data_IF_590755887792
#
_entry.id   IF_590755887792
#
_cell.length_a   1.000
_cell.length_b   1.000
_cell.length_c   1.000
_cell.angle_alpha   90.00
_cell.angle_beta   90.00
_cell.angle_gamma   90.00
#
_symmetry.space_group_name_H-M   'P 1'
#
loop_
_entity.id
_entity.type
_entity.pdbx_description
1 polymer ?
#
# COMPACT_ATOMS: atom_id res chain seq x y z
N UNK A 1 0.36 -7.23 16.78
CA UNK A 1 1.04 -6.84 15.41
C UNK A 1 -0.31 -6.10 14.99
N UNK A 2 -0.10 -4.77 14.50
CA UNK A 2 -1.27 -3.59 14.36
C UNK A 2 -1.22 -4.40 12.81
N UNK A 3 -2.73 -3.95 12.38
CA UNK A 3 -3.26 -4.45 11.17
C UNK A 3 -2.33 -4.44 9.89
N UNK A 4 -1.33 -2.96 10.12
CA UNK A 4 -0.42 -2.38 8.90
C UNK A 4 0.58 -4.16 9.03
N UNK A 5 1.24 -3.56 10.05
CA UNK A 5 2.09 -5.42 10.14
C UNK A 5 1.89 -6.72 9.53
N UNK A 6 0.77 -6.68 9.87
CA UNK A 6 0.01 -8.46 9.40
C UNK A 6 0.18 -8.02 8.20
N UNK A 7 -0.29 -6.81 7.18
CA UNK A 7 -0.62 -6.82 5.62
C UNK A 7 0.68 -6.72 5.30
N UNK A 8 1.58 -5.92 5.83
CA UNK A 8 3.08 -5.82 5.53
C UNK A 8 3.47 -7.14 5.02
N UNK A 9 3.24 -7.85 6.36
CA UNK A 9 4.19 -9.21 6.46
C UNK A 9 3.68 -9.83 5.02
N UNK A 10 2.45 -10.06 4.90
CA UNK A 10 1.46 -10.78 4.14
C UNK A 10 2.22 -10.15 2.65
N UNK A 11 2.40 -9.32 2.43
CA UNK A 11 2.82 -9.03 0.74
C UNK A 11 4.25 -9.14 0.46
N UNK A 12 4.76 -9.00 1.93
CA UNK A 12 6.37 -9.45 1.72
C UNK A 12 6.81 -10.99 2.01
N UNK A 13 6.19 -11.63 2.41
CA UNK A 13 5.48 -13.15 2.53
C UNK A 13 6.01 -13.89 1.15
N UNK A 14 4.97 -13.30 0.31
CA UNK A 14 4.54 -13.63 -1.38
C UNK A 14 3.70 -14.84 -1.13
N UNK A 15 2.78 -15.14 0.14
CA UNK A 15 1.92 -16.32 0.60
C UNK A 15 0.88 -15.88 0.14
N UNK A 16 0.06 -14.85 -0.61
CA UNK A 16 -1.11 -13.97 -1.05
C UNK A 16 -1.36 -12.94 -1.94
N UNK A 17 -1.12 -13.74 -3.06
CA UNK A 17 -1.40 -12.88 -4.27
C UNK A 17 -2.91 -12.24 -4.27
N UNK A 18 -3.40 -13.00 -4.05
CA UNK A 18 -5.12 -13.07 -4.29
C UNK A 18 -6.27 -12.63 -3.26
N UNK A 19 -5.87 -12.48 -2.31
CA UNK A 19 -6.74 -11.54 -1.01
C UNK A 19 -6.77 -10.30 -0.42
N UNK A 20 -5.99 -9.56 -1.11
CA UNK A 20 -5.29 -8.43 -0.26
C UNK A 20 -6.54 -7.10 -1.29
N UNK A 21 -7.36 -6.27 -0.13
CA UNK A 21 -8.33 -5.82 -1.04
C UNK A 21 -7.58 -4.33 -1.17
N UNK A 22 -7.64 -3.71 -2.25
CA UNK A 22 -6.80 -2.69 -2.75
C UNK A 22 -7.28 -1.30 -1.92
N UNK A 23 -8.08 -1.09 -1.16
CA UNK A 23 -8.23 -0.19 -0.53
C UNK A 23 -7.49 -0.27 1.08
N UNK A 24 -7.14 -1.68 0.99
CA UNK A 24 -6.18 -2.12 2.66
C UNK A 24 -4.77 -1.44 1.82
N UNK A 25 -4.48 -2.00 0.53
CA UNK A 25 -2.91 -1.91 -0.11
C UNK A 25 -2.62 0.05 0.16
N UNK A 26 -3.90 0.97 0.20
CA UNK A 26 -4.26 2.04 -0.33
C UNK A 26 -3.40 2.88 1.20
N UNK A 27 -4.14 2.32 2.09
CA UNK A 27 -4.00 2.76 3.48
C UNK A 27 -2.96 2.12 4.08
N UNK A 28 -1.79 1.39 3.65
CA UNK A 28 -0.76 0.54 4.07
C UNK A 28 0.38 1.90 3.37
N UNK A 29 -0.35 2.16 2.13
CA UNK A 29 1.00 3.29 1.19
C UNK A 29 0.74 4.71 2.34
N UNK A 30 -0.48 5.36 2.08
CA UNK A 30 -0.81 6.11 3.07
C UNK A 30 0.09 6.48 4.85
N UNK A 31 -0.07 4.51 5.52
CA UNK A 31 0.45 4.88 6.77
C UNK A 31 1.86 4.53 6.27
N UNK A 32 2.94 4.28 5.12
CA UNK A 32 4.39 4.35 4.95
C UNK A 32 4.37 5.63 4.69
N UNK A 33 3.38 6.98 4.75
CA UNK A 33 3.76 8.24 4.25
C UNK A 33 4.35 8.37 3.04
N UNK A 34 3.36 7.31 2.01
CA UNK A 34 3.40 7.53 0.53
C UNK A 34 2.07 9.04 0.58
N UNK A 35 2.31 9.48 -0.47
CA UNK A 35 1.29 10.86 -0.71
C UNK A 35 0.74 10.22 -1.58
N UNK A 36 -1.14 10.11 -1.59
CA UNK A 36 -1.85 9.60 -2.67
C UNK A 36 -2.33 10.80 -3.70
N UNK A 37 -2.49 10.75 -4.89
CA UNK A 37 -2.81 11.50 -6.01
C UNK A 37 -3.86 10.33 -6.94
N UNK A 38 -5.43 10.64 -6.72
CA UNK A 38 -6.18 10.14 -7.55
C UNK A 38 -6.84 11.03 -8.56
N UNK A 39 -6.50 10.44 -10.10
CA UNK A 39 -7.16 10.94 -11.45
C UNK A 39 -8.04 9.90 -12.07
N UNK A 40 -9.78 10.38 -11.66
CA UNK A 40 -10.65 9.16 -12.26
C UNK A 40 -10.40 7.41 -11.12
N UNK A 41 -9.98 6.56 -11.94
CA UNK A 41 -9.89 5.22 -11.54
C UNK A 41 -8.67 5.16 -11.03
N UNK A 42 -7.80 5.71 -11.30
CA UNK A 42 -6.28 5.87 -11.19
C UNK A 42 -5.80 6.86 -10.00
N UNK A 43 -5.18 5.56 -8.43
CA UNK A 43 -4.40 5.68 -7.70
C UNK A 43 -2.96 5.98 -7.87
N UNK A 44 -2.56 7.04 -7.52
CA UNK A 44 -0.80 7.50 -7.94
C UNK A 44 -0.22 7.50 -6.65
N UNK A 45 0.95 6.90 -6.09
CA UNK A 45 1.50 7.18 -4.63
C UNK A 45 3.15 7.43 -5.08
N UNK A 46 3.18 8.59 -4.47
CA UNK A 46 4.50 9.34 -4.48
C UNK A 46 5.25 9.38 -3.19
N UNK A 47 6.45 9.40 -2.84
CA UNK A 47 7.04 9.68 -1.67
C UNK A 47 8.28 10.74 -1.65
N UNK A 48 8.43 11.24 -1.24
CA UNK A 48 9.78 12.33 -1.09
C UNK A 48 10.96 11.25 -0.60
N UNK A 49 12.03 11.26 -1.58
CA UNK A 49 13.57 10.36 -1.01
C UNK A 49 12.76 8.28 -1.38
N UNK A 50 12.20 8.35 -2.60
CA UNK A 50 11.65 7.23 -3.07
C UNK A 50 11.61 7.67 -4.35
N UNK A 51 12.14 7.10 -5.78
CA UNK A 51 12.41 7.21 -6.75
C UNK A 51 11.10 6.68 -7.47
N UNK A 52 10.31 7.24 -8.68
CA UNK A 52 9.45 6.59 -9.49
C UNK A 52 9.43 5.41 -10.17
#
# INVERSE_FOLDING_TARGET
MDKHEKLLWTILSGYSDANIAFEELCQLLLHLGFEERVRGSHHIFSREGVEE
#
